data_IF_341545262242
#
_entry.id   IF_341545262242
#
_cell.length_a   1.000
_cell.length_b   1.000
_cell.length_c   1.000
_cell.angle_alpha   90.00
_cell.angle_beta   90.00
_cell.angle_gamma   90.00
#
_symmetry.space_group_name_H-M   'P 1'
#
loop_
_entity.id
_entity.type
_entity.pdbx_description
1 polymer ?
#
# COMPACT_ATOMS: atom_id res chain seq x y z
N UNK A 1 -21.79 -5.10 7.41
CA UNK A 1 -23.29 -5.86 7.08
C UNK A 1 -24.16 -5.19 5.91
N UNK A 2 -24.14 -5.86 5.12
CA UNK A 2 -25.05 -5.36 3.89
C UNK A 2 -26.53 -5.35 4.50
N UNK A 3 -27.46 -4.80 4.09
CA UNK A 3 -28.33 -4.72 4.23
C UNK A 3 -29.38 -4.28 2.85
N UNK A 4 -30.60 -5.44 2.70
CA UNK A 4 -31.45 -5.10 1.49
C UNK A 4 -32.63 -4.28 1.81
N UNK A 5 -33.02 -3.38 1.19
CA UNK A 5 -34.20 -2.85 1.97
C UNK A 5 -35.27 -3.42 0.91
N UNK A 6 -34.75 -3.53 -0.49
CA UNK A 6 -35.75 -3.86 -1.53
C UNK A 6 -36.37 -5.35 -1.31
N UNK A 7 -37.33 -5.67 -2.41
CA UNK A 7 -38.16 -7.03 -2.27
C UNK A 7 -37.75 -8.20 -3.63
N UNK A 8 -36.29 -7.53 -3.66
CA UNK A 8 -35.66 -8.29 -4.50
C UNK A 8 -33.96 -8.69 -4.04
N UNK A 9 -33.61 -9.85 -4.61
CA UNK A 9 -32.18 -10.32 -4.04
C UNK A 9 -31.31 -9.41 -4.74
N UNK A 10 -30.51 -8.80 -4.40
CA UNK A 10 -29.16 -7.88 -5.01
C UNK A 10 -27.97 -8.86 -4.75
N UNK A 11 -26.66 -8.39 -5.40
CA UNK A 11 -25.52 -8.39 -5.23
C UNK A 11 -24.96 -6.71 -4.72
N UNK A 12 -24.05 -7.52 -3.58
CA UNK A 12 -23.19 -6.34 -2.89
C UNK A 12 -21.95 -6.24 -3.54
N UNK A 13 -21.47 -5.12 -3.81
CA UNK A 13 -19.98 -4.82 -3.85
C UNK A 13 -19.72 -3.89 -3.07
N UNK A 14 -18.33 -3.89 -2.78
CA UNK A 14 -17.72 -2.79 -1.71
C UNK A 14 -16.23 -3.03 -2.01
N UNK A 15 -16.12 -1.65 -2.83
CA UNK A 15 -14.17 -1.37 -3.35
C UNK A 15 -13.74 -0.69 -1.75
N UNK A 16 -12.36 -0.82 -1.31
CA UNK A 16 -11.62 -0.29 -0.22
C UNK A 16 -10.08 -0.47 -0.61
N UNK A 17 -9.67 0.84 -0.05
CA UNK A 17 -8.26 0.42 0.13
C UNK A 17 -7.84 0.21 1.09
N UNK A 18 -6.28 -0.49 1.33
CA UNK A 18 -5.80 -0.79 2.62
C UNK A 18 -4.61 0.14 2.60
N UNK A 19 -4.33 0.80 3.94
CA UNK A 19 -2.79 1.19 4.03
C UNK A 19 -1.14 0.16 3.43
N UNK A 20 -0.61 1.59 3.24
CA UNK A 20 0.47 0.51 2.85
C UNK A 20 1.43 -0.27 4.21
N UNK A 21 1.45 -1.52 3.87
CA UNK A 21 1.84 -2.95 4.58
C UNK A 21 0.78 -3.24 5.59
N UNK A 22 -0.24 -2.94 4.86
CA UNK A 22 -1.87 -3.54 5.40
C UNK A 22 -1.49 -5.16 4.47
N UNK A 23 -2.26 -6.28 5.10
CA UNK A 23 -2.78 -7.48 4.45
C UNK A 23 -3.68 -8.08 5.10
N UNK A 24 -4.17 -8.28 3.74
CA UNK A 24 -5.48 -9.27 4.69
C UNK A 24 -4.72 -10.65 4.67
N UNK A 25 -5.51 -11.38 6.14
CA UNK A 25 -5.44 -12.49 6.38
C UNK A 25 -6.38 -13.21 6.58
N UNK A 26 -7.64 -12.76 6.69
CA UNK A 26 -8.92 -13.69 6.25
C UNK A 26 -10.26 -12.74 6.18
N UNK A 27 -10.93 -13.78 5.60
CA UNK A 27 -12.29 -13.03 4.94
C UNK A 27 -13.31 -14.41 5.42
N UNK A 28 -14.28 -13.85 6.02
CA UNK A 28 -15.54 -14.59 6.48
C UNK A 28 -16.72 -14.37 5.17
N UNK A 29 -17.79 -14.93 5.00
CA UNK A 29 -19.30 -14.19 4.98
C UNK A 29 -20.09 -15.44 5.69
N UNK A 30 -20.94 -15.00 5.86
CA UNK A 30 -22.40 -15.75 6.71
C UNK A 30 -23.08 -16.49 5.54
N UNK A 31 -22.92 -17.62 5.79
CA UNK A 31 -23.93 -18.25 5.22
C UNK A 31 -24.86 -18.92 6.59
N UNK A 32 -26.01 -18.98 6.27
CA UNK A 32 -27.09 -19.10 7.34
C UNK A 32 -26.82 -19.17 8.32
N UNK A 33 -26.18 -17.90 8.63
CA UNK A 33 -26.23 -16.97 10.44
C UNK A 33 -24.71 -17.34 10.62
N UNK A 34 -24.13 -18.24 10.01
CA UNK A 34 -22.93 -18.60 10.48
C UNK A 34 -21.77 -18.18 9.59
N UNK A 35 -20.48 -17.40 10.47
CA UNK A 35 -19.45 -16.97 9.71
C UNK A 35 -18.17 -18.08 9.30
N UNK A 36 -18.48 -18.12 7.80
CA UNK A 36 -17.43 -19.33 7.39
C UNK A 36 -16.68 -18.88 6.45
N UNK A 37 -15.16 -19.45 6.80
CA UNK A 37 -14.19 -18.59 6.16
C UNK A 37 -14.24 -19.29 4.78
N UNK A 38 -13.56 -18.07 4.16
CA UNK A 38 -13.11 -18.40 2.44
C UNK A 38 -11.71 -19.04 2.61
N UNK A 39 -11.84 -19.53 0.89
CA UNK A 39 -10.37 -20.19 1.21
C UNK A 39 -9.18 -19.39 -0.16
N UNK A 40 -8.42 -19.32 0.01
CA UNK A 40 -7.37 -18.60 -0.61
C UNK A 40 -7.42 -19.24 -1.93
N UNK A 41 -7.77 -18.72 -3.17
CA UNK A 41 -7.44 -19.35 -4.56
C UNK A 41 -6.63 -18.61 -6.02
N UNK A 42 -6.11 -18.81 -6.92
CA UNK A 42 -5.74 -18.32 -7.79
C UNK A 42 -6.76 -17.12 -8.39
N UNK A 43 -6.33 -15.93 -8.73
CA UNK A 43 -7.75 -14.95 -9.38
C UNK A 43 -8.43 -15.51 -10.27
N UNK A 44 -7.66 -15.99 -10.90
CA UNK A 44 -8.91 -16.12 -12.43
C UNK A 44 -9.69 -17.22 -11.89
N UNK A 45 -9.51 -18.36 -11.39
CA UNK A 45 -10.18 -19.60 -10.48
C UNK A 45 -11.50 -19.09 -9.34
N UNK A 46 -10.95 -17.69 -8.80
CA UNK A 46 -11.87 -17.31 -8.16
C UNK A 46 -13.22 -16.53 -8.65
N UNK A 47 -12.68 -16.12 -9.55
CA UNK A 47 -13.33 -15.30 -10.72
C UNK A 47 -14.19 -16.49 -11.61
N UNK A 48 -13.94 -17.47 -12.03
CA UNK A 48 -14.77 -18.61 -13.04
C UNK A 48 -15.58 -19.10 -11.62
N UNK A 49 -15.14 -19.69 -10.41
CA UNK A 49 -16.12 -20.30 -9.50
C UNK A 49 -17.10 -19.39 -9.14
N UNK A 50 -16.83 -17.85 -8.62
CA UNK A 50 -17.98 -16.86 -8.45
C UNK A 50 -19.25 -17.09 -9.05
N UNK A 51 -19.17 -16.97 -10.32
CA UNK A 51 -19.70 -16.50 -11.70
C UNK A 51 -20.75 -17.94 -11.73
N UNK A 52 -19.60 -19.50 -11.57
CA UNK A 52 -20.50 -20.07 -11.94
C UNK A 52 -21.48 -20.89 -10.72
N UNK A 53 -21.03 -20.20 -9.39
CA UNK A 53 -21.94 -20.47 -8.15
C UNK A 53 -23.19 -19.31 -8.07
N UNK A 54 -22.92 -17.70 -8.57
CA UNK A 54 -23.64 -17.41 -8.70
C UNK A 54 -25.00 -17.53 -9.80
N UNK A 55 -24.53 -18.06 -10.63
CA UNK A 55 -25.78 -18.68 -11.69
C UNK A 55 -26.46 -20.08 -11.29
N UNK A 56 -25.84 -20.61 -10.10
CA UNK A 56 -26.52 -21.65 -9.36
C UNK A 56 -27.52 -21.18 -7.99
N UNK A 57 -27.68 -20.05 -7.70
CA UNK A 57 -27.75 -19.36 -7.04
C UNK A 57 -28.07 -19.57 -5.52
N UNK A 58 -26.36 -20.44 -5.34
CA UNK A 58 -25.81 -20.60 -4.56
C UNK A 58 -25.19 -19.84 -3.89
N UNK A 59 -24.73 -18.90 -2.18
CA UNK A 59 -23.96 -17.90 -1.69
C UNK A 59 -22.54 -17.80 -2.22
N UNK A 60 -22.22 -17.38 -2.80
CA UNK A 60 -20.96 -16.96 -3.39
C UNK A 60 -20.26 -15.68 -3.03
N UNK A 61 -19.05 -15.61 -2.56
CA UNK A 61 -18.39 -14.36 -1.99
C UNK A 61 -17.00 -14.32 -2.31
N UNK A 62 -16.60 -13.39 -3.05
CA UNK A 62 -15.51 -13.21 -3.68
C UNK A 62 -14.65 -11.80 -2.84
N UNK A 63 -13.42 -11.85 -2.41
CA UNK A 63 -12.95 -10.62 -2.27
C UNK A 63 -11.72 -11.38 -2.98
N UNK A 64 -11.56 -10.09 -3.76
CA UNK A 64 -10.19 -9.87 -4.77
C UNK A 64 -9.45 -8.54 -4.59
N UNK A 65 -8.14 -8.15 -4.68
CA UNK A 65 -7.12 -7.26 -4.92
C UNK A 65 -7.21 -6.84 -6.25
N UNK A 66 -7.80 -5.89 -6.89
CA UNK A 66 -7.99 -5.15 -7.56
C UNK A 66 -6.19 -4.35 -8.11
N UNK A 67 -6.14 -3.59 -8.29
CA UNK A 67 -5.06 -2.36 -8.79
C UNK A 67 -4.06 -1.76 -7.50
N UNK A 68 -2.80 -2.32 -7.35
CA UNK A 68 -2.03 -1.96 -6.31
C UNK A 68 -2.94 -2.49 -5.01
N UNK A 69 -2.98 -1.49 -3.84
CA UNK A 69 -3.55 -2.04 -2.34
C UNK A 69 -5.17 -2.20 -2.64
N UNK A 70 -6.22 -1.94 -3.76
CA UNK A 70 -7.14 -1.67 -4.01
C UNK A 70 -7.77 -3.21 -3.64
N UNK A 71 -8.90 -3.43 -2.93
CA UNK A 71 -9.92 -4.49 -2.84
C UNK A 71 -11.00 -4.42 -3.19
N UNK A 72 -11.98 -5.32 -3.33
CA UNK A 72 -12.85 -5.39 -4.05
C UNK A 72 -13.54 -6.94 -3.54
N UNK A 73 -14.76 -6.56 -3.06
CA UNK A 73 -15.79 -7.29 -2.39
C UNK A 73 -16.93 -7.81 -3.03
N UNK A 74 -17.06 -8.41 -3.68
CA UNK A 74 -18.54 -9.37 -4.04
C UNK A 74 -19.16 -10.31 -3.58
N UNK A 75 -20.59 -9.80 -3.06
CA UNK A 75 -20.82 -10.93 -2.70
C UNK A 75 -22.53 -11.36 -3.21
N UNK A 76 -23.30 -11.99 -3.56
CA UNK A 76 -24.99 -12.44 -4.04
C UNK A 76 -24.93 -13.82 -2.85
N UNK A 77 -26.45 -13.93 -3.12
CA UNK A 77 -27.62 -12.99 -2.91
C UNK A 77 -27.45 -12.32 -1.76
N UNK A 78 -28.34 -11.02 -1.40
CA UNK A 78 -28.11 -10.58 -0.37
C UNK A 78 -29.78 -10.81 -0.28
N UNK A 79 -30.38 -11.27 0.01
CA UNK A 79 -31.97 -11.45 -0.12
C UNK A 79 -32.71 -10.31 0.09
N UNK A 80 -34.03 -10.49 -0.44
CA UNK A 80 -34.90 -9.04 -0.11
C UNK A 80 -35.18 -8.75 0.95
N UNK A 81 -35.67 -7.84 1.65
CA UNK A 81 -35.19 -7.42 2.69
C UNK A 81 -34.92 -8.15 4.39
N UNK A 82 -33.40 -8.50 3.62
CA UNK A 82 -32.28 -9.13 4.45
C UNK A 82 -30.98 -9.07 4.47
N UNK A 83 -30.28 -9.31 5.38
CA UNK A 83 -28.87 -8.77 5.33
C UNK A 83 -28.12 -9.79 5.08
N UNK A 84 -26.43 -9.43 4.58
CA UNK A 84 -25.21 -10.73 4.64
C UNK A 84 -24.14 -9.98 5.71
N UNK A 85 -23.18 -10.70 6.28
CA UNK A 85 -22.74 -10.28 7.26
C UNK A 85 -21.10 -10.95 6.53
N UNK A 86 -20.26 -10.45 6.57
CA UNK A 86 -18.93 -10.54 6.39
C UNK A 86 -17.95 -9.94 7.44
N UNK A 87 -16.63 -10.85 7.80
CA UNK A 87 -15.34 -10.25 8.82
C UNK A 87 -14.25 -10.16 7.71
N UNK A 88 -13.52 -9.31 7.63
CA UNK A 88 -12.73 -9.00 6.95
C UNK A 88 -11.28 -8.83 8.23
N UNK A 89 -10.28 -9.33 8.43
CA UNK A 89 -8.93 -9.45 9.15
C UNK A 89 -7.89 -9.02 8.63
N UNK A 90 -7.72 -7.77 8.90
CA UNK A 90 -6.20 -7.23 8.20
C UNK A 90 -5.20 -6.92 9.15
N UNK A 91 -4.08 -7.74 8.90
CA UNK A 91 -2.73 -7.33 9.77
C UNK A 91 -1.58 -6.00 9.55
N UNK A 92 -1.22 -5.82 9.94
CA UNK A 92 0.06 -4.67 10.21
C UNK A 92 1.00 -5.34 11.00
N UNK A 93 1.99 -4.93 10.45
CA UNK A 93 3.80 -4.92 10.88
C UNK A 93 3.78 -3.35 11.26
N UNK A 94 3.76 -2.67 11.99
CA UNK A 94 3.56 -1.28 12.22
C UNK A 94 4.82 -0.83 11.90
N UNK A 95 5.00 0.56 11.39
CA UNK A 95 6.12 1.11 10.64
C UNK A 95 7.34 1.96 11.71
N UNK A 96 7.76 1.76 12.15
CA UNK A 96 8.42 2.61 13.44
C UNK A 96 9.25 4.24 12.51
N UNK A 97 8.79 5.05 12.97
CA UNK A 97 9.16 6.27 12.55
C UNK A 97 10.00 7.22 13.96
N UNK A 98 10.82 8.15 13.82
CA UNK A 98 11.56 9.06 15.13
C UNK A 98 10.20 9.10 15.98
N UNK A 99 9.12 9.37 15.63
CA UNK A 99 8.14 9.00 17.15
C UNK A 99 8.20 7.82 17.34
N UNK A 100 7.87 7.03 17.30
CA UNK A 100 7.08 5.82 17.34
C UNK A 100 6.41 5.03 16.29
N UNK A 101 5.78 4.08 16.89
CA UNK A 101 5.12 2.70 16.02
C UNK A 101 4.11 3.74 15.67
N UNK A 102 3.41 3.93 14.31
CA UNK A 102 2.89 4.47 13.30
C UNK A 102 1.48 3.56 13.04
N UNK A 103 0.90 3.78 13.57
CA UNK A 103 -0.66 2.97 12.89
C UNK A 103 -1.97 3.96 12.55
N UNK A 104 -1.71 3.51 11.22
CA UNK A 104 -3.11 4.13 10.49
C UNK A 104 -4.28 2.90 9.66
N UNK A 105 -5.57 3.62 9.68
CA UNK A 105 -6.67 2.99 8.89
C UNK A 105 -7.79 3.81 8.32
N UNK A 106 -7.39 3.57 7.02
CA UNK A 106 -8.23 3.95 6.14
C UNK A 106 -9.79 3.66 6.38
N UNK A 107 -10.62 4.93 6.51
CA UNK A 107 -12.23 5.09 6.78
C UNK A 107 -13.04 5.57 5.41
N UNK A 108 -12.43 5.46 4.43
CA UNK A 108 -13.43 5.84 3.29
C UNK A 108 -14.45 5.02 3.25
N UNK A 109 -14.11 3.93 3.14
CA UNK A 109 -15.16 2.49 3.10
C UNK A 109 -16.26 2.81 3.57
N UNK A 110 -16.16 3.26 4.94
CA UNK A 110 -17.65 3.50 6.08
C UNK A 110 -17.88 4.84 5.94
N UNK A 111 -17.86 5.92 5.01
CA UNK A 111 -18.77 7.02 4.49
C UNK A 111 -19.89 6.12 3.90
N UNK A 112 -20.75 6.76 4.02
CA UNK A 112 -22.64 6.41 3.75
C UNK A 112 -23.04 5.29 4.94
N UNK A 113 -22.02 4.51 5.02
CA UNK A 113 -22.58 3.55 6.47
C UNK A 113 -23.67 4.50 7.72
N UNK A 114 -24.44 4.00 7.90
CA UNK A 114 -25.98 4.28 8.69
C UNK A 114 -25.48 4.03 10.35
N UNK A 115 -24.38 3.08 10.95
CA UNK A 115 -24.17 2.93 11.33
C UNK A 115 -23.00 2.15 11.76
N UNK A 116 -21.67 2.76 12.57
CA UNK A 116 -20.29 2.32 12.74
C UNK A 116 -20.05 2.15 13.95
N UNK A 117 -19.73 1.31 14.25
CA UNK A 117 -19.28 0.75 15.70
C UNK A 117 -18.03 0.66 15.54
N UNK A 118 -16.78 1.50 16.29
CA UNK A 118 -14.84 1.53 16.49
C UNK A 118 -14.91 0.98 17.74
N UNK A 119 -14.05 -0.32 18.11
CA UNK A 119 -13.34 -0.63 19.19
C UNK A 119 -11.78 -0.53 18.98
N UNK A 120 -11.20 0.23 19.45
CA UNK A 120 -9.74 -0.05 19.37
C UNK A 120 -8.91 -0.09 21.03
N UNK A 121 -8.12 -1.43 21.08
CA UNK A 121 -7.89 -2.16 22.07
C UNK A 121 -6.11 -1.97 21.73
N UNK A 122 -5.12 -0.94 22.39
CA UNK A 122 -3.48 -1.06 22.20
C UNK A 122 -3.23 -1.76 23.58
N UNK A 123 -2.45 -3.06 23.29
CA UNK A 123 -1.75 -3.21 24.32
C UNK A 123 -0.44 -3.48 24.67
N UNK A 124 0.63 -3.56 25.41
CA UNK A 124 1.56 -3.29 25.85
C UNK A 124 2.69 -2.24 25.61
N UNK A 125 1.72 -0.95 25.42
CA UNK A 125 2.38 0.14 24.68
C UNK A 125 1.86 1.14 26.20
N UNK A 126 3.18 2.56 26.03
CA UNK A 126 2.91 3.25 26.82
C UNK A 126 1.49 4.57 26.25
N UNK A 127 1.20 5.77 26.45
CA UNK A 127 0.22 6.51 26.13
C UNK A 127 0.17 6.41 24.79
N UNK A 128 -0.71 5.71 23.77
CA UNK A 128 -1.00 6.59 22.21
C UNK A 128 -0.99 8.10 22.12
N UNK A 129 -0.51 8.65 21.17
CA UNK A 129 -0.62 9.40 20.62
C UNK A 129 -1.12 9.72 19.47
N UNK A 130 -2.78 10.79 19.73
CA UNK A 130 -3.39 10.78 18.26
C UNK A 130 -3.37 11.65 16.91
N UNK A 131 -3.41 11.42 15.99
CA UNK A 131 -3.30 11.53 15.10
C UNK A 131 -4.94 12.03 14.52
N UNK A 132 -4.43 13.35 13.53
CA UNK A 132 -5.77 14.23 13.54
C UNK A 132 -6.98 14.48 13.94
N UNK A 133 -8.57 14.46 13.58
CA UNK A 133 -9.40 14.51 14.45
C UNK A 133 -10.10 13.13 15.05
N UNK A 134 -9.75 11.77 15.19
CA UNK A 134 -10.30 11.09 15.74
C UNK A 134 -10.90 11.18 16.73
N UNK A 135 -12.33 10.80 16.46
CA UNK A 135 -13.08 10.93 17.41
C UNK A 135 -13.24 10.05 18.78
N UNK A 136 -12.27 8.90 18.83
CA UNK A 136 -11.83 7.76 19.66
C UNK A 136 -11.10 8.58 20.46
N UNK A 137 -11.89 8.17 22.03
CA UNK A 137 -10.90 8.51 23.34
C UNK A 137 -9.99 7.57 23.65
N UNK A 138 -8.88 7.54 24.33
CA UNK A 138 -8.36 6.03 24.67
C UNK A 138 -8.73 6.56 26.34
N UNK A 139 -8.81 5.37 26.89
CA UNK A 139 -8.64 5.55 28.45
C UNK A 139 -7.58 3.93 28.83
N UNK A 140 -6.79 4.37 30.06
CA UNK A 140 -6.24 2.87 30.56
C UNK A 140 -6.90 2.03 30.84
N UNK A 141 -7.20 1.02 30.94
CA UNK A 141 -8.01 -0.11 31.35
C UNK A 141 -7.28 -1.44 31.91
N UNK A 142 -6.64 -1.71 33.08
CA UNK A 142 -5.10 -2.64 33.50
C UNK A 142 -4.36 -2.08 32.27
N UNK A 143 -3.63 -3.25 31.73
CA UNK A 143 -2.27 -2.51 30.93
C UNK A 143 -3.06 -2.50 29.74
N UNK A 144 -4.12 -2.20 29.12
CA UNK A 144 -4.69 -2.21 27.73
C UNK A 144 -5.18 -0.68 27.37
N UNK A 145 -4.99 0.34 26.72
CA UNK A 145 -5.86 1.16 25.98
C UNK A 145 -6.68 1.16 25.47
N UNK A 146 -7.76 1.31 26.02
CA UNK A 146 -9.04 1.07 25.11
C UNK A 146 -10.08 2.28 24.57
N UNK A 147 -10.40 2.31 23.59
CA UNK A 147 -11.34 3.14 22.97
C UNK A 147 -12.66 2.46 22.37
N UNK A 148 -14.23 3.83 22.15
CA UNK A 148 -15.20 3.17 21.74
C UNK A 148 -15.61 3.86 20.91
N UNK A 149 -16.39 3.59 19.69
CA UNK A 149 -17.09 4.97 18.76
C UNK A 149 -18.30 4.14 18.69
N UNK A 150 -19.30 5.36 18.45
CA UNK A 150 -20.32 4.86 17.90
C UNK A 150 -21.04 5.71 16.74
N UNK A 151 -21.49 6.07 15.73
CA UNK A 151 -21.99 6.96 15.11
C UNK A 151 -22.14 6.57 13.76
N UNK A 152 -22.09 7.69 12.96
CA UNK A 152 -22.34 7.67 11.51
C UNK A 152 -21.02 7.07 10.85
N UNK A 153 -20.83 6.93 9.55
CA UNK A 153 -19.84 7.02 8.78
C UNK A 153 -19.35 8.07 8.42
N UNK A 154 -20.34 9.01 8.32
CA UNK A 154 -19.85 10.26 7.46
C UNK A 154 -19.34 11.17 8.40
N UNK A 155 -19.46 11.10 10.16
CA UNK A 155 -19.23 11.34 10.97
C UNK A 155 -17.28 11.16 11.17
N UNK A 156 -16.98 10.01 10.58
CA UNK A 156 -15.60 9.45 10.87
C UNK A 156 -14.69 10.35 10.00
N UNK A 157 -13.62 10.85 10.36
CA UNK A 157 -12.06 11.61 9.53
C UNK A 157 -12.01 10.14 8.34
N UNK A 158 -11.39 10.70 7.33
CA UNK A 158 -11.26 9.57 6.40
C UNK A 158 -10.21 8.43 6.76
N UNK A 159 -9.38 8.90 7.96
CA UNK A 159 -8.28 8.24 8.48
C UNK A 159 -8.55 7.89 9.88
N UNK A 160 -8.36 6.71 10.81
CA UNK A 160 -7.78 7.09 12.00
C UNK A 160 -6.62 6.56 12.30
N UNK A 161 -5.53 6.92 12.97
CA UNK A 161 -4.51 6.62 13.23
C UNK A 161 -4.16 7.23 14.98
N UNK A 162 -2.53 6.68 14.84
CA UNK A 162 -2.15 6.56 16.22
C UNK A 162 -0.44 6.58 16.29
N UNK A 163 0.00 7.12 17.11
CA UNK A 163 1.63 6.59 17.43
C UNK A 163 1.79 6.10 18.18
N UNK A 164 2.39 4.45 18.50
CA UNK A 164 2.62 4.07 19.86
C UNK A 164 3.56 4.38 19.80
N UNK A 165 4.39 5.01 21.15
CA UNK A 165 5.48 4.75 21.66
C UNK A 165 6.48 3.82 21.85
N UNK A 166 7.76 4.24 21.41
CA UNK A 166 8.88 3.25 21.31
C UNK A 166 8.95 2.38 22.37
N UNK A 167 9.12 0.83 22.37
CA UNK A 167 9.53 -0.15 23.24
C UNK A 167 10.63 0.75 23.70
N UNK A 168 10.87 0.80 24.79
CA UNK A 168 11.90 0.70 25.94
C UNK A 168 12.64 -0.62 26.15
N UNK A 169 13.62 -0.58 25.04
CA UNK A 169 14.23 -2.16 25.57
C UNK A 169 14.50 -3.20 24.82
N UNK A 170 14.54 -4.26 24.86
CA UNK A 170 14.70 -5.62 24.21
C UNK A 170 13.19 -6.12 24.31
N UNK A 171 11.89 -6.20 23.94
CA UNK A 171 11.10 -7.05 23.68
C UNK A 171 11.02 -8.46 23.63
N UNK A 172 10.82 -9.41 23.86
CA UNK A 172 10.16 -10.97 23.11
C UNK A 172 8.70 -11.47 23.53
N UNK A 173 8.24 -12.11 22.52
CA UNK A 173 7.21 -12.70 23.42
C UNK A 173 7.22 -14.41 22.61
N UNK A 174 6.94 -15.44 23.10
CA UNK A 174 7.25 -16.98 22.88
C UNK A 174 5.50 -17.17 22.87
N UNK A 175 5.34 -18.58 21.96
CA UNK A 175 4.28 -18.96 21.68
C UNK A 175 4.63 -21.06 21.33
N UNK A 176 3.26 -21.52 21.35
CA UNK A 176 3.13 -22.88 21.08
C UNK A 176 2.56 -22.84 19.95
N UNK A 177 2.71 -23.27 18.41
CA UNK A 177 2.11 -23.70 17.19
C UNK A 177 2.28 -24.83 16.82
N UNK A 178 1.46 -26.06 16.69
CA UNK A 178 1.62 -27.41 16.21
C UNK A 178 2.64 -28.25 17.04
N UNK A 179 2.71 -27.60 18.07
CA UNK A 179 3.29 -28.23 18.95
C UNK A 179 5.05 -28.40 19.54
N UNK A 180 4.69 -26.70 18.37
CA UNK A 180 6.73 -26.26 18.73
C UNK A 180 6.75 -25.05 19.21
N UNK A 181 7.32 -24.60 19.50
CA UNK A 181 7.71 -23.62 21.01
C UNK A 181 8.41 -22.51 19.34
N UNK A 182 7.92 -21.47 19.67
CA UNK A 182 8.08 -20.52 18.63
C UNK A 182 9.00 -18.90 19.69
N UNK A 183 9.40 -18.12 18.68
CA UNK A 183 9.88 -16.84 19.76
C UNK A 183 10.09 -15.71 19.06
N UNK A 184 9.53 -14.61 19.25
CA UNK A 184 10.24 -13.16 18.55
C UNK A 184 10.89 -12.39 19.62
N UNK A 185 11.53 -12.07 19.00
CA UNK A 185 12.37 -11.09 19.48
C UNK A 185 12.86 -9.43 18.38
N UNK A 186 11.86 -8.67 19.34
CA UNK A 186 12.46 -7.15 19.14
C UNK A 186 13.23 -6.34 19.73
N UNK A 187 14.43 -5.99 18.87
CA UNK A 187 15.44 -5.14 19.61
C UNK A 187 15.12 -3.42 18.76
N UNK A 188 15.22 -2.74 19.22
CA UNK A 188 15.11 -1.85 18.82
C UNK A 188 16.93 -0.96 18.44
N UNK A 189 17.48 -0.93 17.50
CA UNK A 189 18.90 -0.53 16.80
C UNK A 189 18.72 1.07 16.82
N UNK A 190 19.57 1.60 17.48
CA UNK A 190 19.70 2.92 17.20
C UNK A 190 21.29 3.11 16.82
N UNK A 191 20.91 3.50 15.30
CA UNK A 191 21.72 4.28 14.73
C UNK A 191 22.18 5.22 14.49
N UNK A 192 23.59 5.34 14.58
CA UNK A 192 23.76 7.02 14.34
C UNK A 192 23.52 7.39 12.68
N UNK A 193 22.66 8.67 12.32
CA UNK A 193 23.15 8.91 10.63
C UNK A 193 24.08 9.57 10.47
N UNK A 194 24.13 8.71 9.40
CA UNK A 194 25.56 9.32 8.59
C UNK A 194 24.73 9.98 7.08
N UNK A 195 25.80 10.98 6.83
CA UNK A 195 25.12 12.15 5.82
C UNK A 195 25.72 11.30 4.89
N UNK A 196 25.25 10.69 3.78
CA UNK A 196 25.93 9.99 2.29
C UNK A 196 26.60 11.00 1.57
N UNK A 197 27.57 10.42 0.69
CA UNK A 197 27.87 11.46 -0.31
C UNK A 197 26.86 11.60 -1.73
N UNK A 198 26.65 13.05 -1.91
CA UNK A 198 25.59 13.35 -3.11
C UNK A 198 25.37 12.12 -4.71
N UNK A 199 24.95 11.62 -4.87
CA UNK A 199 25.36 10.94 -6.07
C UNK A 199 25.57 12.44 -7.79
N UNK A 200 26.35 11.52 -8.34
CA UNK A 200 26.58 12.23 -9.73
C UNK A 200 26.21 11.88 -10.90
N UNK A 201 25.71 10.30 -10.61
CA UNK A 201 25.71 9.77 -12.01
C UNK A 201 23.95 8.92 -11.49
N UNK A 202 22.97 8.89 -11.68
CA UNK A 202 21.73 9.22 -11.21
C UNK A 202 20.96 8.27 -12.88
N UNK A 203 20.26 7.12 -12.20
CA UNK A 203 19.71 6.32 -13.42
C UNK A 203 18.23 6.68 -12.70
N UNK A 204 17.70 7.26 -13.61
CA UNK A 204 16.08 7.64 -13.56
C UNK A 204 14.83 6.59 -14.51
N UNK A 205 14.15 5.80 -13.86
CA UNK A 205 13.49 5.39 -14.56
C UNK A 205 11.99 5.77 -14.68
N UNK A 206 11.48 6.11 -15.38
CA UNK A 206 10.08 6.60 -15.60
C UNK A 206 8.72 5.58 -16.56
N UNK A 207 7.85 5.59 -15.32
CA UNK A 207 6.54 4.92 -16.08
C UNK A 207 5.82 5.29 -16.40
N UNK A 208 6.00 5.52 -17.94
CA UNK A 208 4.77 6.53 -19.36
C UNK A 208 4.04 5.61 -19.60
N UNK A 209 3.83 4.36 -18.78
CA UNK A 209 2.12 3.38 -19.19
C UNK A 209 1.22 4.02 -18.85
N UNK A 210 -0.14 3.07 -19.54
CA UNK A 210 -1.23 4.00 -19.45
C UNK A 210 -1.87 4.46 -17.92
N UNK A 211 -1.22 3.28 -17.03
CA UNK A 211 -1.86 3.60 -16.04
C UNK A 211 -1.24 4.66 -15.30
N UNK A 212 0.08 5.65 -15.92
CA UNK A 212 0.53 6.93 -15.35
C UNK A 212 -0.34 8.05 -15.17
N UNK A 213 -1.05 7.51 -15.88
CA UNK A 213 -2.50 9.06 -16.50
C UNK A 213 -3.40 9.06 -15.32
N UNK A 214 -3.05 8.68 -13.80
CA UNK A 214 -3.74 8.31 -13.08
C UNK A 214 -3.27 9.17 -11.86
N UNK A 215 -1.89 9.05 -12.09
CA UNK A 215 -0.97 9.82 -11.04
C UNK A 215 -0.65 10.99 -11.09
N UNK A 216 -0.07 11.24 -9.67
CA UNK A 216 -0.02 13.04 -9.56
C UNK A 216 1.55 13.47 -9.81
N UNK A 217 1.45 13.79 -11.40
CA UNK A 217 2.83 13.75 -12.03
C UNK A 217 3.58 15.41 -11.70
N UNK A 218 2.59 16.16 -11.15
CA UNK A 218 3.23 17.37 -10.88
C UNK A 218 3.39 17.35 -9.10
N UNK A 219 3.00 16.73 -8.23
CA UNK A 219 3.65 16.32 -7.47
C UNK A 219 5.10 15.20 -7.50
N UNK A 220 4.99 14.38 -8.30
CA UNK A 220 6.20 13.97 -8.77
C UNK A 220 7.58 14.85 -9.25
N UNK A 221 7.70 15.94 -10.10
CA UNK A 221 7.95 16.69 -10.53
C UNK A 221 8.61 17.71 -9.74
N UNK A 222 7.86 17.32 -8.53
CA UNK A 222 8.21 18.80 -7.45
C UNK A 222 8.93 18.39 -6.54
N UNK A 223 8.96 16.50 -6.46
CA UNK A 223 9.74 16.15 -5.63
C UNK A 223 11.70 15.65 -6.30
N UNK A 224 11.48 16.09 -7.68
CA UNK A 224 12.55 16.11 -8.35
C UNK A 224 12.41 17.64 -8.62
N UNK A 225 12.31 18.32 -8.15
CA UNK A 225 12.63 19.69 -8.26
C UNK A 225 13.35 19.77 -6.95
N UNK A 226 13.36 19.17 -5.91
CA UNK A 226 13.72 19.78 -4.63
C UNK A 226 14.70 18.44 -4.51
N UNK A 227 14.82 17.30 -5.05
CA UNK A 227 16.13 16.36 -5.39
C UNK A 227 17.11 16.68 -6.40
N UNK A 228 16.85 17.46 -7.29
CA UNK A 228 18.18 17.76 -7.75
C UNK A 228 18.69 19.06 -7.94
N UNK A 229 17.84 20.34 -6.90
CA UNK A 229 18.25 21.44 -6.40
C UNK A 229 19.34 20.70 -5.08
N UNK A 230 18.74 19.48 -4.72
CA UNK A 230 20.07 19.10 -3.19
C UNK A 230 21.04 18.54 -3.98
N UNK A 231 20.95 17.80 -5.09
CA UNK A 231 21.81 17.50 -5.73
C UNK A 231 23.48 18.09 -6.30
N UNK A 232 22.66 19.33 -6.92
CA UNK A 232 23.30 20.57 -7.37
C UNK A 232 23.64 20.01 -9.30
N UNK A 233 24.41 19.03 -8.72
CA UNK A 233 25.34 18.63 -9.93
C UNK A 233 25.16 17.17 -10.53
N UNK A 234 24.89 16.84 -11.68
CA UNK A 234 24.48 15.21 -11.89
C UNK A 234 24.63 14.98 -13.36
N UNK A 235 24.78 13.39 -13.67
CA UNK A 235 24.86 13.24 -15.03
C UNK A 235 23.61 12.43 -14.93
N UNK A 236 22.05 12.26 -15.61
CA UNK A 236 21.28 11.37 -15.61
C UNK A 236 21.02 10.67 -16.89
N UNK A 237 20.66 9.06 -16.76
CA UNK A 237 20.24 8.25 -17.63
C UNK A 237 18.36 7.93 -17.18
N UNK A 238 17.92 8.64 -18.24
CA UNK A 238 16.41 8.25 -17.89
C UNK A 238 16.25 7.07 -18.95
N UNK A 239 15.74 6.12 -18.62
CA UNK A 239 14.76 5.10 -19.18
C UNK A 239 13.69 5.57 -18.86
N UNK A 240 12.51 5.50 -20.13
CA UNK A 240 10.89 5.44 -20.39
C UNK A 240 10.27 3.87 -20.12
N UNK A 241 9.88 3.76 -19.41
CA UNK A 241 8.47 1.89 -19.53
C UNK A 241 7.23 2.66 -19.82
N UNK A 242 7.35 1.31 -21.32
CA UNK A 242 6.05 1.16 -21.17
C UNK A 242 5.55 -0.58 -21.25
N UNK A 243 5.24 -0.28 -22.60
CA UNK A 243 5.42 -2.50 -23.07
C UNK A 243 7.08 -2.64 -22.78
N UNK A 244 7.91 -1.75 -22.86
CA UNK A 244 9.28 -2.26 -22.69
C UNK A 244 9.83 -1.01 -22.77
N UNK A 245 11.17 -1.12 -22.18
CA UNK A 245 12.09 -0.41 -21.73
C UNK A 245 12.89 0.55 -22.97
N UNK A 246 12.69 1.78 -23.14
CA UNK A 246 12.98 2.49 -23.99
C UNK A 246 15.01 2.61 -23.80
N UNK A 247 15.68 3.17 -25.13
CA UNK A 247 17.29 2.98 -25.04
C UNK A 247 17.33 4.37 -23.65
N UNK A 248 18.35 4.34 -23.02
CA UNK A 248 18.48 5.11 -22.08
C UNK A 248 19.15 6.37 -22.81
N UNK A 249 18.93 7.54 -22.07
CA UNK A 249 18.81 9.22 -22.90
C UNK A 249 19.68 9.72 -21.82
N UNK A 250 20.84 10.63 -22.02
CA UNK A 250 21.47 10.92 -21.18
C UNK A 250 21.02 12.72 -20.62
N UNK A 251 20.77 12.90 -19.68
CA UNK A 251 20.59 14.57 -19.30
C UNK A 251 21.82 14.93 -18.12
N UNK A 252 21.94 16.39 -18.37
CA UNK A 252 22.91 17.18 -17.21
C UNK A 252 22.45 18.21 -16.49
N UNK A 253 22.29 17.89 -15.18
CA UNK A 253 21.60 18.73 -14.18
C UNK A 253 22.82 19.30 -13.73
N UNK A 254 22.91 20.81 -13.77
CA UNK A 254 23.77 21.83 -13.14
C UNK A 254 23.55 23.08 -12.15
N UNK A 255 23.67 23.25 -10.99
CA UNK A 255 23.81 23.83 -10.35
C UNK A 255 22.12 23.86 -10.13
N UNK A 256 21.44 22.47 -9.52
CA UNK A 256 20.23 21.81 -10.25
C UNK A 256 19.31 22.04 -10.41
N UNK A 257 19.35 22.83 -12.06
CA UNK A 257 18.79 22.79 -13.47
C UNK A 257 19.31 21.69 -13.87
N UNK A 258 17.97 21.17 -14.26
CA UNK A 258 17.24 20.02 -14.91
C UNK A 258 16.23 20.50 -15.53
N UNK A 259 16.13 21.71 -16.25
CA UNK A 259 15.14 22.01 -17.09
C UNK A 259 14.94 20.89 -18.16
N UNK A 260 15.80 20.53 -18.79
CA UNK A 260 15.89 19.54 -20.32
C UNK A 260 15.48 18.51 -20.12
N UNK A 261 15.59 17.72 -19.00
CA UNK A 261 15.39 16.24 -18.24
C UNK A 261 13.34 17.16 -17.92
N UNK A 262 13.27 17.50 -17.53
CA UNK A 262 11.85 17.86 -16.73
C UNK A 262 11.20 18.21 -18.04
N UNK A 263 11.12 18.75 -19.04
CA UNK A 263 10.55 19.08 -20.48
C UNK A 263 10.61 17.91 -21.08
N UNK A 264 11.59 16.98 -20.92
CA UNK A 264 11.03 15.66 -22.14
C UNK A 264 10.32 14.79 -20.83
N UNK A 265 10.07 14.59 -19.53
CA UNK A 265 8.96 14.27 -18.90
C UNK A 265 7.94 14.62 -19.13
N UNK A 266 7.84 16.27 -18.83
CA UNK A 266 6.79 16.86 -19.46
C UNK A 266 5.71 16.55 -20.43
N UNK A 267 6.43 15.69 -21.52
CA UNK A 267 6.34 15.81 -22.76
C UNK A 267 5.69 14.09 -23.26
N UNK A 268 6.45 13.17 -22.21
CA UNK A 268 5.57 11.83 -22.12
C UNK A 268 4.07 11.59 -22.30
N UNK A 269 3.62 11.13 -23.35
CA UNK A 269 2.23 10.60 -23.74
C UNK A 269 2.38 9.59 -22.49
N UNK A 270 1.29 9.14 -21.98
CA UNK A 270 1.30 7.88 -21.02
C UNK A 270 0.39 6.88 -21.68
N UNK A 271 0.67 5.52 -22.61
CA UNK A 271 0.08 5.10 -23.02
C UNK A 271 0.40 3.47 -22.82
N UNK A 272 -0.21 2.40 -23.51
CA UNK A 272 0.41 0.74 -23.66
C UNK A 272 0.52 0.40 -22.07
N UNK A 273 1.21 -0.89 -22.34
CA UNK A 273 0.83 -1.60 -20.79
C UNK A 273 2.13 -1.36 -19.94
N UNK A 274 2.07 -1.73 -19.05
CA UNK A 274 3.39 -1.68 -17.97
C UNK A 274 4.41 -3.12 -17.77
N UNK A 275 5.45 -2.87 -18.53
CA UNK A 275 6.63 -3.90 -18.72
C UNK A 275 7.61 -3.51 -17.53
N UNK A 276 7.05 -3.43 -16.04
CA UNK A 276 7.31 -2.24 -14.89
C UNK A 276 8.55 -3.52 -14.85
N UNK A 277 8.81 -4.52 -15.14
CA UNK A 277 9.88 -5.29 -14.30
C UNK A 277 11.09 -5.43 -15.58
N UNK A 278 10.97 -5.46 -16.79
CA UNK A 278 11.54 -5.44 -17.94
C UNK A 278 12.45 -4.10 -18.32
N UNK A 279 13.48 -3.65 -17.26
CA UNK A 279 14.38 -3.05 -17.16
C UNK A 279 15.77 -3.61 -16.31
N UNK A 280 16.80 -3.15 -16.18
CA UNK A 280 18.14 -3.01 -15.92
C UNK A 280 18.84 -1.77 -14.93
N UNK A 281 18.96 -1.50 -14.14
CA UNK A 281 19.52 -0.59 -13.34
C UNK A 281 21.15 -0.75 -14.06
N UNK A 282 21.73 0.50 -14.91
CA UNK A 282 23.21 0.46 -14.84
C UNK A 282 24.27 0.19 -13.50
N UNK A 283 24.96 -0.11 -14.19
CA UNK A 283 26.18 -0.31 -13.04
C UNK A 283 27.12 1.17 -12.99
N UNK A 284 26.83 2.08 -14.33
CA UNK A 284 27.51 3.22 -14.18
C UNK A 284 27.09 4.29 -13.49
N UNK A 285 26.36 3.87 -12.48
CA UNK A 285 25.31 5.16 -11.36
C UNK A 285 25.02 4.74 -10.24
N UNK A 286 24.89 6.03 -9.57
CA UNK A 286 25.11 6.29 -8.21
C UNK A 286 24.09 5.60 -7.43
N UNK A 287 22.97 5.81 -7.95
CA UNK A 287 21.30 5.52 -7.41
C UNK A 287 20.60 5.49 -8.65
N UNK A 288 19.39 5.07 -8.20
CA UNK A 288 18.42 4.59 -9.27
C UNK A 288 17.27 5.41 -8.71
N UNK A 289 16.74 5.98 -9.22
CA UNK A 289 15.07 6.50 -8.84
C UNK A 289 14.17 5.69 -9.88
N UNK A 290 13.54 5.37 -9.07
CA UNK A 290 12.20 5.04 -10.17
C UNK A 290 10.80 5.36 -10.16
N UNK A 291 10.17 6.05 -10.68
CA UNK A 291 8.73 6.87 -10.54
C UNK A 291 7.71 5.86 -11.66
N UNK A 292 6.62 5.43 -10.71
CA UNK A 292 5.76 4.22 -11.14
C UNK A 292 5.00 4.38 -10.35
N UNK A 293 3.55 3.80 -10.39
CA UNK A 293 2.22 2.73 -9.55
C UNK A 293 2.70 1.83 -9.30
N UNK A 294 3.77 0.93 -9.32
CA UNK A 294 4.13 -0.42 -8.99
C UNK A 294 3.29 -1.29 -9.83
N UNK A 295 2.31 -0.99 -10.55
CA UNK A 295 1.36 -1.88 -11.41
C UNK A 295 2.12 -2.43 -12.73
N UNK A 296 2.70 -3.42 -12.53
CA UNK A 296 3.05 -4.94 -14.03
C UNK A 296 1.80 -5.05 -14.49
N UNK A 297 1.50 -5.11 -16.17
CA UNK A 297 0.64 -6.04 -16.57
C UNK A 297 0.83 -6.88 -17.86
N UNK A 298 2.61 -6.43 -18.12
CA UNK A 298 2.88 -6.57 -19.41
C UNK A 298 4.65 -7.39 -18.63
N UNK A 299 5.38 -7.77 -20.03
CA UNK A 299 6.03 -8.57 -19.79
C UNK A 299 6.49 -9.41 -18.99
N UNK A 300 7.84 -10.31 -19.60
CA UNK A 300 7.70 -11.71 -18.89
C UNK A 300 8.88 -11.62 -17.52
N UNK A 301 9.39 -10.98 -17.75
CA UNK A 301 10.74 -10.97 -16.06
C UNK A 301 9.64 -10.74 -14.83
N UNK A 302 9.94 -11.88 -13.99
CA UNK A 302 9.30 -10.99 -12.39
C UNK A 302 10.09 -10.27 -11.47
N UNK A 303 11.30 -9.89 -11.81
CA UNK A 303 11.89 -9.03 -11.43
C UNK A 303 12.59 -8.25 -12.29
N UNK A 304 13.13 -6.55 -12.04
CA UNK A 304 13.77 -5.66 -12.94
C UNK A 304 15.76 -6.46 -12.76
N UNK A 305 17.03 -6.14 -13.11
CA UNK A 305 17.87 -6.59 -13.06
C UNK A 305 18.89 -5.13 -12.05
N UNK A 306 18.84 -5.61 -10.97
CA UNK A 306 19.09 -4.61 -10.30
C UNK A 306 20.83 -4.94 -9.69
N UNK A 307 21.20 -3.52 -9.43
CA UNK A 307 23.02 -4.05 -8.84
C UNK A 307 22.65 -4.10 -7.65
N UNK A 308 23.90 -5.40 -7.49
CA UNK A 308 24.02 -5.05 -5.57
C UNK A 308 24.73 -3.87 -5.28
N UNK A 309 24.18 -3.28 -4.33
CA UNK A 309 25.16 -2.03 -2.82
C UNK A 309 24.46 -1.26 -3.78
N UNK A 310 23.40 -1.22 -4.90
CA UNK A 310 23.43 0.22 -5.51
C UNK A 310 21.79 0.62 -4.97
N UNK A 311 22.06 1.91 -4.13
CA UNK A 311 20.72 2.42 -3.82
C UNK A 311 19.54 2.37 -4.65
N UNK A 312 18.10 1.97 -4.65
CA UNK A 312 17.15 2.17 -5.40
C UNK A 312 15.91 2.67 -4.65
N UNK A 313 15.65 4.03 -5.11
CA UNK A 313 14.83 5.02 -4.78
C UNK A 313 13.46 4.53 -5.49
N UNK A 314 12.28 4.65 -4.79
CA UNK A 314 10.95 4.26 -5.53
C UNK A 314 9.64 5.57 -5.26
N UNK A 315 9.52 6.32 -6.23
CA UNK A 315 8.63 7.31 -6.07
C UNK A 315 7.51 7.11 -6.71
N UNK A 316 6.16 7.27 -5.81
CA UNK A 316 4.76 7.09 -6.82
C UNK A 316 3.89 8.16 -6.19
N UNK A 317 3.06 8.88 -7.66
CA UNK A 317 1.71 10.01 -7.24
C UNK A 317 0.72 9.09 -7.44
N UNK A 318 0.37 8.00 -7.51
CA UNK A 318 -0.69 7.05 -7.67
C UNK A 318 -1.45 6.86 -6.23
N UNK A 319 -1.08 7.80 -5.10
CA UNK A 319 -1.78 7.71 -3.58
C UNK A 319 -2.19 6.18 -3.41
N UNK A 320 -3.10 5.82 -2.68
CA UNK A 320 -3.90 4.61 -2.57
C UNK A 320 -3.87 3.47 -3.96
N UNK A 321 -3.58 3.41 -4.96
CA UNK A 321 -3.04 3.10 -6.22
C UNK A 321 -2.03 2.44 -6.04
N UNK A 322 -0.83 3.27 -5.43
CA UNK A 322 0.18 2.75 -5.66
C UNK A 322 0.64 1.06 -5.01
N UNK A 323 1.05 0.11 -6.16
CA UNK A 323 1.34 -1.19 -5.37
C UNK A 323 2.71 -1.28 -4.79
N UNK A 324 2.75 -0.59 -3.16
CA UNK A 324 3.99 0.10 -2.73
C UNK A 324 4.69 -1.25 -2.14
N UNK A 325 3.80 -2.55 -1.84
CA UNK A 325 4.74 -3.84 -2.25
C UNK A 325 5.41 -4.07 -2.74
N UNK A 326 4.89 -4.33 -4.34
CA UNK A 326 5.64 -4.35 -5.36
C UNK A 326 6.87 -3.47 -5.86
N UNK A 327 6.98 -1.93 -5.39
CA UNK A 327 8.12 -1.83 -5.26
C UNK A 327 8.98 -1.52 -4.20
N UNK A 328 8.58 -1.88 -3.15
CA UNK A 328 9.19 -2.92 -1.85
C UNK A 328 9.59 -3.54 -2.26
N UNK A 329 9.47 -4.42 -2.30
CA UNK A 329 10.24 -5.74 -2.94
C UNK A 329 12.00 -5.54 -4.10
N UNK A 330 11.76 -4.48 -4.41
CA UNK A 330 13.16 -3.66 -5.30
C UNK A 330 13.78 -3.36 -4.66
N UNK A 331 13.24 -2.14 -3.39
CA UNK A 331 13.73 -1.41 -2.76
C UNK A 331 14.39 -1.85 -1.79
N UNK A 332 14.06 -3.08 -0.95
CA UNK A 332 14.53 -4.06 0.03
C UNK A 332 15.82 -4.61 -0.27
N UNK A 333 16.89 -4.15 0.93
CA UNK A 333 18.11 -4.62 1.18
C UNK A 333 18.97 -3.93 -0.10
N UNK A 334 18.31 -2.74 -0.75
CA UNK A 334 19.18 -1.68 -1.75
C UNK A 334 19.80 -0.63 -0.47
N UNK A 335 19.57 -0.37 0.18
CA UNK A 335 19.36 0.70 0.85
C UNK A 335 18.70 2.40 0.44
N UNK A 336 17.80 2.14 -0.17
CA UNK A 336 16.95 3.15 -0.45
C UNK A 336 15.47 3.13 0.10
N UNK A 337 14.90 3.40 -0.19
CA UNK A 337 13.20 3.67 0.26
C UNK A 337 12.07 4.09 -1.09
N UNK A 338 10.87 3.49 -0.45
CA UNK A 338 9.50 3.89 -1.69
C UNK A 338 8.60 4.83 -0.60
N UNK A 339 8.71 6.17 -1.66
CA UNK A 339 7.67 7.25 -1.27
C UNK A 339 6.68 7.51 -2.11
N UNK A 340 5.52 7.62 -1.31
CA UNK A 340 4.36 7.55 -1.61
C UNK A 340 3.68 9.09 -1.79
N UNK A 341 3.17 9.57 -2.79
CA UNK A 341 2.70 11.00 -2.38
C UNK A 341 1.27 10.63 -1.80
N UNK A 342 0.58 11.43 -0.88
CA UNK A 342 -1.07 11.26 -0.66
C UNK A 342 -1.72 12.67 -0.37
#
# INVERSE_FOLDING_TARGET
VFRNPNNRVLEGNLEFPLADGQQVTAFALDMDGVLRDAVPVPKDKGRQVFEAIERRGVDPGLLEQTAGNQFRLRIYPIPAHGTRRVALTVRETLPLDAKGLRWNLPMQFAHGARQVQVRLDAVGTGVPDKHGSSPLQLTLAGATWQGRWQGRGDELPTQLGWTLPLPRGISGVQGLFNGERYFMLQVPVAGKPRLRALPRRIGLVWDASGSGRQRDTAAELAVLDRYFQAVGQAQVQLVVLRDKAEPARRFSVQGGNWTGLRHELEALVYDGGSALNDWTASADVDETLVVSDGIGNFGARTRPGLQPGQPLYALSGAGVRTDAAHLRSWVEGSGGQVLVLT
#
